data_IF_333976487731
#
_entry.id   IF_333976487731
#
_cell.length_a   1.000
_cell.length_b   1.000
_cell.length_c   1.000
_cell.angle_alpha   90.00
_cell.angle_beta   90.00
_cell.angle_gamma   90.00
#
_symmetry.space_group_name_H-M   'P 1'
#
loop_
_entity.id
_entity.type
_entity.pdbx_description
1 polymer ?
#
# COMPACT_ATOMS: atom_id res chain seq x y z
N UNK A 1 -0.19 -16.24 -0.16
CA UNK A 1 -0.77 -16.05 0.59
C UNK A 1 -0.21 -15.37 2.36
N UNK A 2 -0.38 -14.30 3.06
CA UNK A 2 0.91 -13.79 4.49
C UNK A 2 -0.28 -14.63 5.03
N UNK A 3 0.35 -15.09 6.26
CA UNK A 3 -0.62 -15.12 7.67
C UNK A 3 0.66 -14.56 8.56
N UNK A 4 0.04 -13.23 9.45
CA UNK A 4 0.42 -12.65 10.39
C UNK A 4 0.57 -13.65 11.44
N UNK A 5 2.08 -13.85 12.23
CA UNK A 5 2.37 -14.16 13.71
C UNK A 5 2.11 -13.29 14.85
N UNK A 6 2.16 -13.78 15.88
CA UNK A 6 2.28 -13.06 17.42
C UNK A 6 4.04 -11.81 17.27
N UNK A 7 3.77 -10.61 16.64
CA UNK A 7 4.67 -9.60 16.88
C UNK A 7 4.68 -9.17 15.55
N UNK A 8 6.03 -8.62 15.11
CA UNK A 8 6.56 -8.18 13.51
C UNK A 8 6.97 -9.48 13.09
N UNK A 9 6.60 -10.98 13.15
CA UNK A 9 6.89 -11.67 12.41
C UNK A 9 5.61 -12.43 11.35
N UNK A 10 5.94 -12.85 10.45
CA UNK A 10 4.47 -13.60 9.78
C UNK A 10 5.73 -14.45 8.97
N UNK A 11 4.26 -15.47 8.91
CA UNK A 11 4.31 -16.92 7.79
C UNK A 11 4.17 -16.22 6.61
N UNK A 12 5.07 -16.36 5.76
CA UNK A 12 4.66 -16.07 4.21
C UNK A 12 4.10 -17.25 2.94
N UNK A 13 3.16 -17.69 2.58
CA UNK A 13 2.87 -18.83 2.10
C UNK A 13 2.98 -18.39 0.66
N UNK A 14 4.12 -18.87 0.10
CA UNK A 14 4.76 -18.23 -1.22
C UNK A 14 3.84 -19.48 -2.28
N UNK A 15 3.11 -19.25 -3.02
CA UNK A 15 2.77 -20.21 -4.25
C UNK A 15 3.55 -19.71 -5.40
N UNK A 16 4.39 -20.95 -6.01
CA UNK A 16 4.71 -20.73 -7.74
C UNK A 16 3.73 -20.79 -8.08
N UNK A 17 3.81 -20.04 -9.35
CA UNK A 17 2.57 -20.43 -10.47
C UNK A 17 2.61 -19.15 -11.41
N UNK A 18 2.53 -18.81 -12.09
CA UNK A 18 1.68 -17.47 -13.43
C UNK A 18 0.81 -16.84 -12.81
N UNK A 19 1.04 -15.93 -12.34
CA UNK A 19 -0.03 -14.66 -11.66
C UNK A 19 0.74 -14.65 -10.03
N UNK A 20 1.80 -15.19 -9.59
CA UNK A 20 2.31 -14.94 -8.59
C UNK A 20 2.87 -13.32 -8.54
N UNK A 21 2.15 -12.53 -6.94
CA UNK A 21 2.76 -11.34 -6.92
C UNK A 21 4.32 -11.47 -6.30
N UNK A 22 4.79 -10.64 -6.73
CA UNK A 22 6.62 -9.89 -6.15
C UNK A 22 5.80 -9.38 -4.19
N UNK A 23 6.08 -9.80 -3.31
CA UNK A 23 5.92 -9.36 -2.05
C UNK A 23 6.81 -8.77 -1.78
N UNK A 24 6.75 -7.31 -0.70
CA UNK A 24 8.09 -7.06 0.26
C UNK A 24 9.07 -7.64 0.95
N UNK A 25 9.65 -9.21 0.34
CA UNK A 25 10.37 -9.77 1.31
C UNK A 25 11.77 -9.68 0.78
N UNK A 26 12.07 -9.54 1.83
CA UNK A 26 13.71 -9.12 1.74
C UNK A 26 14.58 -10.09 2.96
N UNK A 27 14.75 -10.83 2.64
CA UNK A 27 15.71 -11.80 3.23
C UNK A 27 15.38 -12.85 4.31
N UNK A 28 15.75 -14.21 3.99
CA UNK A 28 15.27 -15.23 5.28
C UNK A 28 15.66 -16.93 4.41
N UNK A 29 15.86 -18.01 5.25
CA UNK A 29 16.01 -18.79 4.43
C UNK A 29 14.53 -19.71 4.21
N UNK A 30 14.29 -19.78 2.58
CA UNK A 30 13.12 -20.21 1.95
C UNK A 30 13.20 -21.78 2.66
N UNK A 31 11.93 -22.84 3.08
CA UNK A 31 12.35 -24.07 3.34
C UNK A 31 10.94 -25.03 2.05
N UNK A 32 11.79 -25.46 1.61
CA UNK A 32 10.61 -26.66 0.63
C UNK A 32 9.71 -27.42 1.61
N UNK A 33 8.32 -27.34 1.61
CA UNK A 33 7.75 -28.51 2.05
C UNK A 33 7.19 -29.43 1.02
N UNK A 34 7.86 -30.93 1.53
CA UNK A 34 7.42 -31.81 0.62
C UNK A 34 6.37 -32.77 1.16
N UNK A 35 5.02 -32.08 0.22
CA UNK A 35 3.79 -33.17 0.39
C UNK A 35 2.38 -32.52 -0.74
N UNK A 36 2.40 -33.46 -1.65
CA UNK A 36 1.68 -33.59 -2.69
C UNK A 36 1.59 -32.22 -3.88
N UNK A 37 2.39 -32.48 -4.99
CA UNK A 37 1.75 -31.91 -6.28
C UNK A 37 2.35 -29.87 -6.32
N UNK A 38 1.98 -29.97 -5.32
CA UNK A 38 2.36 -28.26 -5.03
C UNK A 38 3.68 -27.85 -4.73
N UNK A 39 4.42 -26.80 -5.07
CA UNK A 39 5.63 -26.20 -4.11
C UNK A 39 5.32 -25.43 -3.75
N UNK A 40 5.36 -25.36 -2.08
CA UNK A 40 4.89 -24.72 -1.31
C UNK A 40 6.03 -24.35 -0.41
N UNK A 41 6.27 -23.03 -0.57
CA UNK A 41 7.90 -22.23 0.22
C UNK A 41 7.03 -21.54 1.55
N UNK A 42 7.97 -21.66 2.29
CA UNK A 42 7.35 -20.88 3.88
C UNK A 42 8.85 -20.04 4.01
N UNK A 43 8.66 -18.61 3.73
CA UNK A 43 9.64 -18.17 4.53
C UNK A 43 9.22 -17.04 5.75
N UNK A 44 10.25 -16.85 6.76
CA UNK A 44 10.74 -16.66 7.89
C UNK A 44 11.87 -15.61 7.98
N UNK A 45 10.91 -14.80 8.19
CA UNK A 45 12.27 -13.34 8.65
C UNK A 45 11.31 -12.30 9.47
N UNK A 46 12.27 -11.14 9.71
CA UNK A 46 11.60 -9.84 10.21
C UNK A 46 10.93 -9.33 8.87
N UNK A 47 9.76 -8.76 9.09
CA UNK A 47 9.22 -7.75 7.93
C UNK A 47 9.79 -6.65 7.76
N UNK A 48 10.87 -5.98 6.87
CA UNK A 48 11.09 -4.74 6.61
C UNK A 48 10.14 -3.75 7.08
N UNK A 49 10.06 -3.39 8.36
CA UNK A 49 9.06 -2.14 8.62
C UNK A 49 9.54 -1.04 7.26
N UNK A 50 8.49 -1.04 6.08
CA UNK A 50 8.51 -0.38 5.44
C UNK A 50 8.54 1.37 5.89
N UNK A 51 9.68 2.40 5.75
CA UNK A 51 9.89 3.60 6.52
C UNK A 51 8.01 4.72 5.82
N UNK A 52 7.33 3.92 6.80
CA UNK A 52 5.81 4.48 6.43
C UNK A 52 5.66 6.21 6.83
N UNK A 53 6.05 7.09 5.85
CA UNK A 53 5.77 8.22 6.00
C UNK A 53 4.81 8.66 6.63
N UNK A 54 4.82 9.48 7.37
CA UNK A 54 3.54 9.80 8.21
C UNK A 54 2.30 9.91 7.44
N UNK A 55 1.10 9.75 7.82
CA UNK A 55 0.29 9.78 7.02
C UNK A 55 -0.41 11.24 7.17
N UNK A 56 -0.55 11.58 5.95
CA UNK A 56 -1.09 13.12 5.40
C UNK A 56 -2.19 12.69 4.82
N UNK A 57 -2.65 14.19 5.66
CA UNK A 57 -4.58 14.44 5.00
C UNK A 57 -4.50 15.00 4.00
N UNK A 58 -5.61 14.43 3.58
CA UNK A 58 -5.93 15.21 2.09
C UNK A 58 -6.18 16.46 1.63
N UNK A 59 -7.00 16.99 2.66
CA UNK A 59 -7.30 18.17 2.99
C UNK A 59 -6.13 19.10 3.16
N UNK A 60 -5.10 18.71 4.08
CA UNK A 60 -3.78 19.76 3.56
C UNK A 60 -3.01 19.21 2.10
N UNK A 61 -3.19 18.30 1.56
CA UNK A 61 -2.50 18.23 -0.35
C UNK A 61 -3.21 18.95 -0.82
N UNK A 62 -4.98 18.34 -1.03
CA UNK A 62 -5.66 19.51 -1.46
C UNK A 62 -5.52 21.26 -1.41
N UNK A 63 -5.58 21.75 -0.68
CA UNK A 63 -5.72 23.08 -0.16
C UNK A 63 -3.81 23.21 -0.47
N UNK A 64 -2.94 22.81 -0.67
CA UNK A 64 -1.91 22.66 -1.36
C UNK A 64 -1.55 23.47 -2.72
N UNK A 65 -2.59 21.98 -3.21
CA UNK A 65 -2.32 21.79 -4.89
C UNK A 65 -2.51 22.73 -5.40
N UNK A 66 -3.49 23.86 -6.07
CA UNK A 66 -2.98 24.97 -6.36
C UNK A 66 -2.05 26.00 -6.69
N UNK A 67 -1.20 26.10 -5.17
CA UNK A 67 -0.66 26.40 -5.87
C UNK A 67 1.46 26.00 -6.42
N UNK A 68 0.66 24.66 -6.69
CA UNK A 68 1.54 23.65 -7.57
C UNK A 68 1.31 23.54 -8.67
N UNK A 69 -0.02 24.02 -9.08
CA UNK A 69 -0.28 23.77 -10.56
C UNK A 69 -0.25 24.90 -11.30
N UNK A 70 -0.14 25.34 -12.72
CA UNK A 70 -0.40 26.67 -13.20
C UNK A 70 -2.05 27.40 -13.56
N UNK A 71 -2.04 28.53 -13.38
CA UNK A 71 -3.09 29.52 -12.97
C UNK A 71 -4.27 28.45 -13.94
N UNK A 72 -4.10 28.29 -14.96
CA UNK A 72 -5.52 27.98 -16.17
C UNK A 72 -5.91 26.57 -15.14
N UNK A 73 -5.13 25.69 -15.06
CA UNK A 73 -5.02 23.78 -14.12
C UNK A 73 -5.98 24.43 -12.89
N UNK A 74 -4.94 25.41 -11.73
CA UNK A 74 -5.90 25.40 -10.91
C UNK A 74 -7.08 26.23 -10.46
N UNK A 75 -7.59 27.00 -11.51
CA UNK A 75 -9.09 27.41 -11.55
C UNK A 75 -10.20 26.03 -11.67
N UNK A 76 -9.20 25.57 -12.28
CA UNK A 76 -10.06 24.53 -12.79
C UNK A 76 -10.38 23.24 -12.06
N UNK A 77 -9.43 23.03 -11.12
CA UNK A 77 -8.93 22.35 -9.49
C UNK A 77 -10.64 22.09 -9.08
N UNK A 78 -11.47 21.24 -8.87
CA UNK A 78 -12.55 20.72 -8.07
C UNK A 78 -11.90 19.42 -7.68
N UNK A 79 -12.90 19.73 -6.52
CA UNK A 79 -12.83 18.48 -5.31
C UNK A 79 -13.10 17.26 -5.62
N UNK A 80 -14.16 17.03 -6.65
CA UNK A 80 -14.42 15.86 -6.96
C UNK A 80 -13.28 15.16 -8.47
N UNK A 81 -12.53 15.90 -9.11
CA UNK A 81 -11.45 16.32 -9.71
C UNK A 81 -10.17 15.21 -8.77
N UNK A 82 -10.29 16.28 -7.94
CA UNK A 82 -8.76 15.73 -6.84
C UNK A 82 -8.93 14.43 -6.33
N UNK A 83 -10.02 14.21 -5.76
CA UNK A 83 -10.33 13.31 -5.35
C UNK A 83 -10.45 11.72 -6.10
N UNK A 84 -11.06 11.67 -7.42
CA UNK A 84 -11.00 10.91 -8.76
C UNK A 84 -9.38 10.61 -8.68
N UNK A 85 -8.67 11.51 -8.92
CA UNK A 85 -7.10 11.24 -8.96
C UNK A 85 -6.26 10.56 -7.61
N UNK A 86 -7.21 10.94 -6.47
CA UNK A 86 -6.42 10.32 -5.43
C UNK A 86 -6.92 8.72 -5.37
N UNK A 87 -8.06 8.09 -5.69
CA UNK A 87 -8.72 6.93 -5.75
C UNK A 87 -7.79 6.11 -7.08
N UNK A 88 -7.74 6.85 -8.13
CA UNK A 88 -6.70 6.34 -9.37
C UNK A 88 -5.42 6.09 -8.80
N UNK A 89 -4.43 6.77 -8.01
CA UNK A 89 -3.71 6.47 -7.63
C UNK A 89 -3.26 5.40 -6.52
N UNK A 90 -4.50 5.22 -5.55
CA UNK A 90 -5.05 4.42 -4.64
C UNK A 90 -4.86 2.74 -5.49
N UNK A 91 -5.51 2.79 -6.58
CA UNK A 91 -5.48 1.43 -7.33
C UNK A 91 -4.23 1.26 -8.37
N UNK A 92 -2.93 2.18 -8.74
CA UNK A 92 -2.40 1.96 -9.35
C UNK A 92 -1.34 2.08 -8.60
N UNK A 93 -0.84 2.92 -7.72
CA UNK A 93 0.26 2.98 -6.59
C UNK A 93 -0.23 2.11 -5.36
N UNK A 94 0.97 1.65 -4.41
CA UNK A 94 0.87 1.36 -3.05
C UNK A 94 0.46 2.61 -2.11
N UNK A 95 -0.80 2.63 -2.46
CA UNK A 95 -1.51 4.05 -1.48
C UNK A 95 -2.56 3.66 -0.49
N UNK A 96 -2.36 3.55 0.42
CA UNK A 96 -2.98 3.39 1.60
C UNK A 96 -4.21 4.56 1.43
N UNK A 97 -5.60 4.26 1.95
CA UNK A 97 -6.96 5.52 2.14
C UNK A 97 -7.13 5.05 3.66
N UNK A 98 -7.48 5.97 4.34
CA UNK A 98 -8.13 5.88 5.45
C UNK A 98 -8.90 6.66 6.04
N UNK A 99 -10.34 6.78 6.19
CA UNK A 99 -11.26 8.07 6.41
C UNK A 99 -11.27 8.35 7.75
N UNK A 100 -11.55 9.25 7.82
CA UNK A 100 -11.28 9.67 9.44
C UNK A 100 -13.20 9.30 10.22
N UNK A 101 -13.55 9.13 11.84
CA UNK A 101 -14.35 9.03 11.80
C UNK A 101 -15.55 10.08 11.89
N UNK A 102 -15.47 11.36 11.68
CA UNK A 102 -16.84 12.12 11.36
C UNK A 102 -16.70 12.61 9.68
N UNK A 103 -16.16 11.66 8.89
CA UNK A 103 -15.80 11.77 7.65
C UNK A 103 -15.72 12.81 6.68
N UNK A 104 -14.90 14.12 7.50
CA UNK A 104 -14.77 15.26 7.18
C UNK A 104 -13.33 15.30 6.51
N UNK A 105 -12.49 13.97 6.66
CA UNK A 105 -10.99 14.32 5.87
C UNK A 105 -11.01 12.26 5.54
N UNK A 106 -9.53 12.46 4.71
CA UNK A 106 -9.21 11.38 4.65
C UNK A 106 -7.92 10.94 4.96
N UNK A 107 -7.06 10.39 5.46
CA UNK A 107 -5.45 10.24 5.75
C UNK A 107 -4.82 9.30 4.39
N UNK A 108 -3.74 9.58 4.02
CA UNK A 108 -3.14 8.80 2.62
C UNK A 108 -1.37 8.92 3.59
N UNK A 109 -1.10 7.17 3.26
CA UNK A 109 -0.22 7.05 2.93
C UNK A 109 0.41 6.20 2.07
N UNK A 110 1.70 5.40 2.13
CA UNK A 110 1.98 4.94 1.48
C UNK A 110 2.34 3.30 2.39
N UNK A 111 1.81 2.16 1.60
CA UNK A 111 1.50 0.82 1.76
C UNK A 111 3.13 -0.29 1.31
#
# INVERSE_FOLDING_TARGET
MVVRGPGDFAFVVVFVGPGARRLPYSGGPIRPIKGGGLRLWIAHGPMKKETHEKPVKFSEIYSSLPDKLPKEEAAELSFPLAFMALLHMANEKNLALKGTNDYDDIYVSLD
#
